data_IF_211019621614
#
_entry.id   IF_211019621614
#
_cell.length_a   1.000
_cell.length_b   1.000
_cell.length_c   1.000
_cell.angle_alpha   90.00
_cell.angle_beta   90.00
_cell.angle_gamma   90.00
#
_symmetry.space_group_name_H-M   'P 1'
#
loop_
_entity.id
_entity.type
_entity.pdbx_description
1 polymer ?
#
# COMPACT_ATOMS: atom_id res chain seq x y z
N UNK A 1 -4.20 -11.44 -9.86
CA UNK A 1 -4.53 -12.56 -8.59
C UNK A 1 -5.47 -12.73 -8.20
N UNK A 2 -5.75 -13.68 -7.53
CA UNK A 2 -7.42 -13.83 -6.55
C UNK A 2 -7.25 -14.09 -5.05
N UNK A 3 -7.85 -13.89 -4.18
CA UNK A 3 -7.48 -13.45 -2.59
C UNK A 3 -8.76 -13.38 -2.36
N UNK A 4 -9.43 -13.41 -1.12
CA UNK A 4 -10.34 -13.00 0.03
C UNK A 4 -10.05 -12.31 1.28
N UNK A 5 -11.02 -11.15 1.12
CA UNK A 5 -11.09 -10.18 2.56
C UNK A 5 -12.52 -10.44 2.89
N UNK A 6 -12.90 -10.67 4.19
CA UNK A 6 -14.55 -10.61 5.11
C UNK A 6 -15.34 -11.90 4.18
N UNK A 7 -14.48 -12.89 3.69
CA UNK A 7 -15.58 -13.65 2.88
C UNK A 7 -15.95 -13.38 1.42
N UNK A 8 -15.25 -12.21 1.05
CA UNK A 8 -15.81 -11.89 -0.23
C UNK A 8 -14.49 -12.07 -1.18
N UNK A 9 -14.53 -12.81 -2.61
CA UNK A 9 -13.22 -13.34 -3.24
C UNK A 9 -13.52 -11.85 -4.35
N UNK A 10 -11.92 -11.23 -4.23
CA UNK A 10 -11.23 -10.36 -5.30
C UNK A 10 -10.75 -11.03 -6.06
N UNK A 11 -10.17 -10.11 -6.97
CA UNK A 11 -8.83 -10.38 -7.94
C UNK A 11 -7.85 -8.96 -8.05
N UNK A 12 -6.87 -8.88 -8.47
CA UNK A 12 -6.19 -7.74 -8.79
C UNK A 12 -5.80 -8.33 -10.55
N UNK A 13 -5.49 -7.34 -11.43
CA UNK A 13 -4.32 -7.16 -12.21
C UNK A 13 -3.24 -6.51 -11.47
N UNK A 14 -1.99 -6.68 -12.42
CA UNK A 14 -0.69 -5.55 -12.45
C UNK A 14 -1.25 -4.20 -12.55
N UNK A 15 -1.26 -3.20 -11.83
CA UNK A 15 -0.52 -2.10 -12.56
C UNK A 15 0.38 -1.73 -14.07
N UNK A 16 -0.24 -1.33 -14.79
CA UNK A 16 0.82 -0.91 -15.85
C UNK A 16 2.09 -0.27 -15.68
N UNK A 17 3.21 -0.55 -15.99
CA UNK A 17 4.92 0.22 -15.70
C UNK A 17 4.98 1.66 -15.79
N UNK A 18 3.82 2.40 -16.32
CA UNK A 18 3.67 3.73 -16.08
C UNK A 18 3.06 4.12 -14.85
N UNK A 19 1.75 3.27 -14.27
CA UNK A 19 1.53 3.09 -13.39
C UNK A 19 2.05 2.89 -11.64
N UNK A 20 2.67 1.91 -12.15
CA UNK A 20 4.15 1.25 -11.21
C UNK A 20 4.60 2.31 -10.72
N UNK A 21 5.65 3.66 -11.88
CA UNK A 21 6.05 4.16 -11.56
C UNK A 21 5.64 5.77 -11.01
N UNK A 22 4.41 6.32 -11.86
CA UNK A 22 4.00 7.16 -10.54
C UNK A 22 3.58 6.95 -9.25
N UNK A 23 3.01 5.45 -8.93
CA UNK A 23 2.43 4.94 -7.85
C UNK A 23 3.78 4.85 -6.66
N UNK A 24 4.88 4.71 -7.63
CA UNK A 24 6.07 4.49 -6.60
C UNK A 24 6.46 5.73 -6.32
N UNK A 25 6.56 6.57 -6.98
CA UNK A 25 6.97 7.87 -6.76
C UNK A 25 6.40 8.54 -5.86
N UNK A 26 5.11 8.18 -5.53
CA UNK A 26 4.75 9.05 -4.64
C UNK A 26 4.19 7.95 -3.04
N UNK A 27 4.56 6.91 -3.17
CA UNK A 27 4.64 5.94 -1.89
C UNK A 27 6.00 5.83 -1.68
N UNK A 28 6.95 5.84 -2.21
CA UNK A 28 8.35 5.72 -1.74
C UNK A 28 8.78 6.21 -0.57
N UNK A 29 8.75 7.78 -0.39
CA UNK A 29 9.13 8.86 0.34
C UNK A 29 8.17 8.15 1.62
N UNK A 30 7.07 8.06 2.02
CA UNK A 30 6.23 7.40 3.10
C UNK A 30 6.67 6.44 3.48
N UNK A 31 7.06 5.03 2.42
CA UNK A 31 7.74 3.91 2.58
C UNK A 31 9.39 4.42 3.45
N UNK A 32 10.13 5.03 2.84
CA UNK A 32 11.61 5.35 3.47
C UNK A 32 11.56 5.69 4.94
N UNK A 33 10.58 6.72 5.28
CA UNK A 33 10.35 7.57 6.36
C UNK A 33 10.27 6.14 7.47
N UNK A 34 9.63 4.53 7.23
CA UNK A 34 9.52 3.75 7.68
C UNK A 34 10.08 2.61 8.03
N UNK A 35 10.96 2.36 6.89
CA UNK A 35 11.93 1.30 6.97
C UNK A 35 12.88 0.78 8.65
N UNK A 36 13.22 1.91 8.98
CA UNK A 36 14.26 1.64 10.24
C UNK A 36 13.20 1.34 11.10
N UNK A 37 11.84 1.35 11.31
CA UNK A 37 10.54 1.65 12.14
C UNK A 37 10.01 0.02 11.79
N UNK A 38 10.03 -0.68 10.92
CA UNK A 38 9.64 -1.71 10.46
C UNK A 38 10.38 -2.72 10.57
N UNK A 39 11.56 -2.69 11.23
CA UNK A 39 12.25 -4.11 12.20
C UNK A 39 11.99 -4.07 13.43
N UNK A 40 11.97 -2.69 13.85
CA UNK A 40 11.57 -2.26 15.23
C UNK A 40 10.20 -2.99 15.69
N UNK A 41 9.19 -2.71 14.86
CA UNK A 41 7.48 -3.37 14.71
C UNK A 41 8.14 -4.53 14.69
N UNK A 42 8.69 -5.28 13.81
CA UNK A 42 8.32 -6.60 13.42
C UNK A 42 9.19 -7.38 14.59
N UNK A 43 10.27 -6.86 15.60
CA UNK A 43 10.65 -7.22 16.90
C UNK A 43 9.61 -7.19 17.97
N UNK A 44 8.86 -6.13 18.42
CA UNK A 44 8.09 -6.11 19.01
C UNK A 44 6.73 -7.29 18.96
N UNK A 45 6.24 -6.95 17.82
CA UNK A 45 5.24 -8.27 17.24
C UNK A 45 5.64 -9.83 17.76
N UNK A 46 7.05 -9.82 17.90
CA UNK A 46 7.71 -11.28 17.53
C UNK A 46 7.80 -11.46 19.54
N UNK A 47 8.25 -10.61 19.82
CA UNK A 47 8.02 -10.40 21.69
C UNK A 47 6.59 -10.21 21.94
N UNK A 48 5.67 -10.62 21.40
CA UNK A 48 3.89 -10.54 21.76
C UNK A 48 3.91 -8.82 22.39
N UNK A 49 4.19 -7.93 21.86
CA UNK A 49 4.03 -6.78 22.46
C UNK A 49 3.67 -5.65 21.23
N UNK A 50 2.17 -6.29 21.15
CA UNK A 50 1.69 -5.38 20.40
C UNK A 50 1.34 -4.19 20.58
N UNK A 51 1.14 -3.46 21.94
CA UNK A 51 0.64 -2.20 22.05
C UNK A 51 2.27 -1.63 22.14
N UNK A 52 3.64 -1.54 21.98
CA UNK A 52 4.63 -1.41 21.86
C UNK A 52 4.87 -0.79 20.79
N UNK A 53 3.94 -2.33 19.97
CA UNK A 53 4.09 -2.20 18.12
C UNK A 53 3.22 -0.96 17.68
N UNK A 54 2.11 -0.75 18.78
CA UNK A 54 0.99 0.17 18.33
C UNK A 54 1.85 1.59 18.24
N UNK A 55 2.33 1.43 19.12
CA UNK A 55 2.88 3.31 19.88
C UNK A 55 4.19 3.23 19.21
N UNK A 56 4.77 2.52 18.19
CA UNK A 56 5.65 3.03 17.36
C UNK A 56 5.01 3.41 16.33
N UNK A 57 4.24 2.70 15.38
CA UNK A 57 3.78 2.81 14.31
C UNK A 57 2.90 3.90 14.15
N UNK A 58 2.02 4.26 15.07
CA UNK A 58 0.99 5.06 15.04
C UNK A 58 1.28 7.04 14.69
N UNK A 59 2.50 7.06 15.01
CA UNK A 59 2.67 8.44 14.95
C UNK A 59 3.21 8.41 13.58
N UNK A 60 3.86 7.44 13.03
CA UNK A 60 4.20 7.04 12.02
C UNK A 60 3.37 7.32 10.62
N UNK A 61 2.02 6.84 11.10
CA UNK A 61 0.94 6.82 10.00
C UNK A 61 -0.18 7.90 10.04
N UNK A 62 0.36 8.89 11.20
CA UNK A 62 -0.49 10.35 11.24
C UNK A 62 0.05 11.06 10.46
N UNK A 63 1.93 10.98 10.45
CA UNK A 63 3.12 12.19 9.99
C UNK A 63 2.93 11.63 8.14
N UNK A 64 2.42 10.50 7.63
CA UNK A 64 2.80 9.93 6.25
C UNK A 64 1.04 10.39 5.89
N UNK A 65 0.03 9.79 6.93
CA UNK A 65 -1.40 10.71 6.58
C UNK A 65 -1.15 12.52 5.99
N UNK A 66 -0.48 13.10 7.03
CA UNK A 66 -0.28 14.05 7.06
C UNK A 66 0.52 14.87 5.94
N UNK A 67 1.46 13.87 5.23
CA UNK A 67 2.75 14.34 4.30
C UNK A 67 1.67 14.39 2.47
N UNK A 68 0.88 13.46 2.92
CA UNK A 68 -0.20 12.92 1.73
C UNK A 68 -0.84 13.97 1.18
N UNK A 69 -0.72 14.93 0.44
CA UNK A 69 -1.98 15.71 -0.15
C UNK A 69 -2.60 14.98 -0.77
N UNK A 70 -4.08 15.53 -0.91
CA UNK A 70 -5.58 14.99 -1.39
C UNK A 70 -4.87 14.12 -2.94
N UNK A 71 -4.53 15.49 -3.71
CA UNK A 71 -3.94 14.71 -5.42
C UNK A 71 -3.19 13.78 -4.94
N UNK A 72 -2.22 13.45 -3.60
CA UNK A 72 -1.08 12.31 -4.10
C UNK A 72 -2.19 10.77 -3.16
N UNK A 73 -3.08 11.14 -2.39
CA UNK A 73 -4.18 9.62 -2.22
C UNK A 73 -4.46 9.63 -3.44
N UNK A 74 -5.41 10.56 -4.05
CA UNK A 74 -5.97 10.09 -5.28
C UNK A 74 -5.32 8.96 -5.98
N UNK A 75 -3.90 9.79 -6.53
CA UNK A 75 -3.20 9.19 -8.08
C UNK A 75 -2.70 7.52 -7.10
N UNK A 76 -2.80 7.39 -5.83
CA UNK A 76 -2.17 6.24 -5.58
C UNK A 76 -3.37 5.29 -5.55
N UNK A 77 -4.79 6.01 -4.48
CA UNK A 77 -5.56 4.98 -4.51
C UNK A 77 -6.36 4.24 -5.85
N UNK A 78 -6.60 5.37 -6.79
CA UNK A 78 -7.63 5.16 -7.89
C UNK A 78 -6.56 4.08 -9.00
N UNK A 79 -5.69 4.72 -9.33
CA UNK A 79 -4.68 3.23 -10.06
C UNK A 79 -4.80 1.64 -9.51
N UNK A 80 -4.60 1.95 -8.26
CA UNK A 80 -4.50 0.68 -7.34
C UNK A 80 -6.21 -0.24 -7.46
N UNK A 81 -7.27 0.79 -7.38
CA UNK A 81 -8.32 0.24 -7.04
C UNK A 81 -9.06 -0.03 -8.66
N UNK A 82 -8.42 0.54 -9.88
CA UNK A 82 -8.79 0.35 -11.46
C UNK A 82 -8.84 -1.05 -11.58
N UNK A 83 -7.70 -1.54 -10.92
CA UNK A 83 -7.49 -2.61 -11.53
C UNK A 83 -7.84 -4.04 -10.29
N UNK A 84 -8.47 -3.96 -9.55
CA UNK A 84 -9.53 -4.52 -8.76
C UNK A 84 -10.38 -4.88 -8.77
N UNK A 85 -11.13 -6.36 -8.72
CA UNK A 85 -12.28 -6.60 -9.45
C UNK A 85 -12.78 -8.05 -8.20
N UNK A 86 -14.03 -7.71 -7.63
CA UNK A 86 -14.87 -7.88 -6.67
C UNK A 86 -15.59 -9.33 -7.06
N UNK A 87 -15.44 -10.86 -7.18
CA UNK A 87 -16.60 -11.73 -7.48
C UNK A 87 -17.92 -11.42 -6.80
N UNK A 88 -19.04 -11.03 -7.70
CA UNK A 88 -20.20 -10.62 -7.79
C UNK A 88 -21.76 -11.94 -9.17
N UNK A 89 -22.24 -12.26 -8.32
CA UNK A 89 -23.07 -13.41 -8.75
C UNK A 89 -22.21 -14.43 -9.66
N UNK A 90 -22.45 -14.30 -11.11
CA UNK A 90 -21.48 -14.94 -11.75
C UNK A 90 -19.95 -14.47 -12.51
N UNK A 91 -20.13 -13.36 -12.48
CA UNK A 91 -18.85 -12.46 -13.03
C UNK A 91 -18.02 -11.72 -12.20
N UNK A 92 -17.10 -11.04 -12.61
CA UNK A 92 -15.99 -10.13 -11.49
C UNK A 92 -16.45 -8.71 -12.11
N UNK A 93 -16.72 -7.79 -11.27
CA UNK A 93 -17.19 -6.11 -11.16
C UNK A 93 -16.16 -5.55 -10.99
N UNK A 94 -15.67 -4.52 -11.74
CA UNK A 94 -14.36 -3.65 -10.96
C UNK A 94 -15.21 -2.74 -9.83
N UNK A 95 -14.07 -2.67 -8.60
CA UNK A 95 -14.50 -2.36 -7.32
C UNK A 95 -14.58 -0.62 -7.42
N UNK A 96 -13.74 0.08 -8.20
CA UNK A 96 -13.68 1.27 -8.90
C UNK A 96 -13.77 1.62 -9.83
N UNK A 97 -14.35 2.24 -10.19
CA UNK A 97 -14.78 2.84 -11.84
C UNK A 97 -14.48 4.39 -11.92
N UNK A 98 -13.64 5.40 -12.51
CA UNK A 98 -14.02 6.78 -12.87
C UNK A 98 -14.33 7.40 -11.16
N UNK A 99 -13.52 6.98 -10.32
CA UNK A 99 -13.31 7.51 -9.24
C UNK A 99 -13.87 7.14 -8.28
N UNK A 100 -15.51 6.56 -8.71
CA UNK A 100 -16.18 5.97 -7.49
C UNK A 100 -16.61 4.22 -6.87
N UNK A 101 -16.76 3.89 -6.21
CA UNK A 101 -16.97 2.73 -5.44
C UNK A 101 -18.13 2.11 -6.04
N UNK A 102 -17.81 1.00 -6.38
CA UNK A 102 -19.39 0.04 -7.23
C UNK A 102 -20.05 -0.47 -5.97
N UNK A 103 -19.38 -0.19 -4.61
CA UNK A 103 -19.68 -1.12 -3.43
C UNK A 103 -19.89 -0.70 -2.40
N UNK A 104 -21.22 -0.48 -1.97
CA UNK A 104 -20.86 0.48 -0.61
C UNK A 104 -20.36 -0.28 0.61
N UNK A 105 -20.61 -1.69 0.66
CA UNK A 105 -20.22 -2.26 1.78
C UNK A 105 -18.76 -2.63 1.89
N UNK A 106 -18.10 -1.84 1.10
CA UNK A 106 -16.06 -1.42 0.96
C UNK A 106 -16.26 -0.52 1.88
N UNK A 107 -15.48 -0.85 3.51
CA UNK A 107 -14.91 0.18 4.05
C UNK A 107 -13.61 0.41 4.03
N UNK A 108 -13.33 1.26 4.27
CA UNK A 108 -12.13 2.52 4.79
C UNK A 108 -11.02 1.22 4.83
N UNK A 109 -11.23 0.12 5.91
CA UNK A 109 -10.33 -0.93 6.06
C UNK A 109 -9.88 -1.45 4.97
N UNK A 110 -10.87 -2.23 4.08
CA UNK A 110 -10.96 -3.05 3.13
C UNK A 110 -10.41 -2.46 2.14
N UNK A 111 -10.80 -1.15 1.62
CA UNK A 111 -10.20 -0.22 0.51
C UNK A 111 -8.89 -0.31 0.61
N UNK A 112 -8.11 -0.38 1.66
CA UNK A 112 -6.54 -0.16 2.43
C UNK A 112 -5.96 -1.13 1.98
N UNK A 113 -6.70 -2.42 2.39
CA UNK A 113 -6.30 -3.71 1.63
C UNK A 113 -6.06 -4.00 0.65
N UNK A 114 -7.31 -3.65 -0.18
CA UNK A 114 -7.16 -3.89 -1.86
C UNK A 114 -6.20 -3.38 -2.24
N UNK A 115 -5.79 -2.35 -1.95
CA UNK A 115 -4.96 -1.30 -2.57
C UNK A 115 -3.36 -1.49 -2.29
N UNK A 116 -3.33 -2.32 -0.55
CA UNK A 116 -2.10 -2.92 -0.31
C UNK A 116 -1.59 -3.93 -0.95
N UNK A 117 -2.47 -4.67 -1.33
CA UNK A 117 -2.65 -5.93 -2.05
C UNK A 117 -1.93 -5.73 -3.67
N UNK A 118 -2.41 -4.86 -4.14
CA UNK A 118 -1.88 -4.01 -5.43
C UNK A 118 -0.82 -3.50 -5.59
N UNK A 119 -0.25 -2.80 -4.59
CA UNK A 119 1.39 -2.64 -4.80
C UNK A 119 2.22 -3.59 -4.09
N UNK A 120 1.90 -4.29 -2.98
CA UNK A 120 2.39 -5.94 -3.26
C UNK A 120 2.70 -6.59 -4.80
N UNK A 121 1.44 -6.56 -5.18
CA UNK A 121 1.50 -7.27 -6.56
C UNK A 121 2.65 -6.95 -7.65
N UNK A 122 2.19 -5.35 -7.25
CA UNK A 122 2.46 -4.49 -8.84
C UNK A 122 4.31 -3.81 -8.55
N UNK A 123 4.53 -3.82 -6.97
CA UNK A 123 5.36 -3.17 -7.41
C UNK A 123 6.80 -4.08 -5.68
N UNK A 124 6.20 -5.42 -5.58
CA UNK A 124 7.35 -6.05 -5.15
C UNK A 124 8.44 -6.41 -5.44
N UNK A 125 8.40 -6.44 -6.84
CA UNK A 125 10.09 -7.41 -7.61
C UNK A 125 10.31 -5.81 -7.18
N UNK A 126 10.08 -4.14 -7.58
CA UNK A 126 10.93 -3.34 -7.42
C UNK A 126 11.40 -2.67 -6.14
N UNK A 127 10.68 -3.09 -4.90
CA UNK A 127 11.02 -2.79 -3.71
C UNK A 127 12.00 -3.70 -2.93
N UNK A 128 12.31 -5.02 -3.20
CA UNK A 128 12.98 -6.00 -3.53
C UNK A 128 14.45 -5.28 -3.50
N UNK A 129 14.18 -4.53 -4.68
CA UNK A 129 15.35 -4.08 -5.48
C UNK A 129 15.82 -2.88 -4.95
N UNK A 130 15.00 -2.35 -3.81
CA UNK A 130 15.88 -0.76 -3.19
C UNK A 130 17.24 -1.34 -2.03
N UNK A 131 18.15 -0.71 -2.67
CA UNK A 131 19.34 -0.40 -1.68
C UNK A 131 18.40 0.00 0.21
N UNK A 132 18.71 -1.12 1.01
CA UNK A 132 18.42 -1.42 1.78
C UNK A 132 19.29 -0.33 3.05
N UNK A 133 20.04 -0.27 2.45
CA UNK A 133 21.50 0.37 3.05
C UNK A 133 21.59 2.16 2.51
N UNK A 134 21.94 3.14 3.46
CA UNK A 134 22.30 4.55 2.81
C UNK A 134 23.89 4.31 2.27
N UNK A 135 23.30 5.08 0.77
CA UNK A 135 25.07 5.02 -0.17
C UNK A 135 25.25 5.72 0.86
N UNK A 136 26.95 5.46 1.24
CA UNK A 136 28.11 6.53 1.70
C UNK A 136 28.34 7.09 1.53
N UNK A 137 28.07 8.69 2.23
CA UNK A 137 28.44 9.94 1.43
C UNK A 137 29.87 9.86 0.86
N UNK A 138 30.14 10.88 -0.31
CA UNK A 138 31.47 10.26 -0.64
C UNK A 138 31.93 11.50 0.69
N UNK A 139 33.35 11.44 0.79
CA UNK A 139 34.22 12.26 1.83
C UNK A 139 33.88 13.50 0.90
N UNK A 140 33.49 14.59 2.13
CA UNK A 140 33.80 15.89 1.32
C UNK A 140 35.11 16.71 0.63
N UNK A 141 35.68 16.98 -0.51
CA UNK A 141 36.73 17.49 -0.87
C UNK A 141 37.21 18.83 -0.25
#
# INVERSE_FOLDING_TARGET
MEFEIKGVKYRTAKLSVFEQLKVSRKLLPVLAGMVSDFRSVQEKISSKDTEGAMATILPKIANAVSDLSDGDVDAILFPCLSVVSREHMKGWVPVCQHGEMAFDDIDLLTMLQLVARVVADSLGNFLQGLPTSETPTPPAE
#
